data_IF_218062939528
#
_entry.id   IF_218062939528
#
_cell.length_a   1.000
_cell.length_b   1.000
_cell.length_c   1.000
_cell.angle_alpha   90.00
_cell.angle_beta   90.00
_cell.angle_gamma   90.00
#
_symmetry.space_group_name_H-M   'P 1'
#
loop_
_entity.id
_entity.type
_entity.pdbx_description
1 polymer ?
#
# COMPACT_ATOMS: atom_id res chain seq x y z
N UNK A 1 -6.18 2.25 24.98
CA UNK A 1 -5.37 1.63 23.92
C UNK A 1 -3.61 2.33 24.02
N UNK A 2 -3.82 4.02 24.55
CA UNK A 2 -2.42 4.46 24.47
C UNK A 2 -1.55 3.94 25.36
N UNK A 3 -1.44 3.38 26.27
CA UNK A 3 -0.52 3.04 27.28
C UNK A 3 0.05 1.94 26.31
N UNK A 4 -0.08 0.90 25.95
CA UNK A 4 0.37 -0.21 25.17
C UNK A 4 0.99 0.68 24.21
N UNK A 5 0.86 1.29 22.87
CA UNK A 5 1.53 2.05 22.79
C UNK A 5 2.84 2.62 22.65
N UNK A 6 2.45 3.62 23.92
CA UNK A 6 3.90 4.06 24.42
C UNK A 6 4.83 3.28 25.07
N UNK A 7 4.09 2.25 25.50
CA UNK A 7 5.07 0.87 26.73
C UNK A 7 5.99 0.14 25.15
N UNK A 8 5.54 0.11 24.37
CA UNK A 8 6.21 -0.18 22.77
C UNK A 8 7.06 0.81 22.45
N UNK A 9 6.71 1.91 22.34
CA UNK A 9 7.82 3.14 21.86
C UNK A 9 8.73 2.79 22.83
N UNK A 10 8.65 2.77 24.59
CA UNK A 10 10.06 2.66 25.10
C UNK A 10 10.52 1.63 24.92
N UNK A 11 10.13 0.20 24.80
CA UNK A 11 10.43 -0.92 24.72
C UNK A 11 11.59 -0.83 23.57
N UNK A 12 10.96 -0.21 22.45
CA UNK A 12 12.08 -0.19 21.26
C UNK A 12 13.13 1.21 21.59
N UNK A 13 12.85 2.05 22.10
CA UNK A 13 14.04 2.96 22.16
C UNK A 13 14.79 2.35 22.97
N UNK A 14 14.83 1.45 24.16
CA UNK A 14 15.31 0.82 25.20
C UNK A 14 16.20 -0.64 24.20
N UNK A 15 15.74 -0.60 22.52
CA UNK A 15 16.38 -1.99 22.03
C UNK A 15 15.92 -3.03 23.02
N UNK A 16 14.98 -3.62 23.50
CA UNK A 16 14.44 -4.42 24.08
C UNK A 16 13.54 -5.21 23.06
N UNK A 17 13.12 -4.79 21.95
CA UNK A 17 12.24 -5.33 20.76
C UNK A 17 12.84 -4.85 19.49
N UNK A 18 12.86 -6.00 18.34
CA UNK A 18 13.19 -5.35 17.08
C UNK A 18 12.94 -4.27 16.62
N UNK A 19 14.05 -3.65 16.08
CA UNK A 19 13.92 -2.54 15.60
C UNK A 19 13.13 -1.98 14.42
N UNK A 20 12.81 -3.55 13.32
CA UNK A 20 11.94 -3.81 12.62
C UNK A 20 10.30 -3.59 12.44
N UNK A 21 9.98 -3.82 14.38
CA UNK A 21 8.74 -4.11 14.44
C UNK A 21 8.11 -2.46 14.59
N UNK A 22 6.89 -2.61 13.57
CA UNK A 22 6.12 -1.62 13.69
C UNK A 22 4.48 -1.78 14.39
N UNK A 23 3.82 -0.29 14.68
CA UNK A 23 2.67 -0.63 15.38
C UNK A 23 1.46 -0.57 14.28
N UNK A 24 0.72 -1.20 13.98
CA UNK A 24 -0.23 -0.52 13.02
C UNK A 24 -0.54 0.81 12.82
N UNK A 25 -0.69 1.49 13.76
CA UNK A 25 -0.41 3.29 14.02
C UNK A 25 0.22 3.48 12.79
N UNK A 26 1.61 2.64 12.59
CA UNK A 26 2.84 3.44 12.24
C UNK A 26 2.44 3.48 10.71
N UNK A 27 1.12 2.81 10.25
CA UNK A 27 0.76 2.68 8.59
C UNK A 27 -0.17 4.05 8.54
N UNK A 28 -0.11 4.47 9.71
CA UNK A 28 -1.16 6.19 9.37
C UNK A 28 0.07 6.88 9.20
N UNK A 29 1.36 6.91 9.66
CA UNK A 29 2.26 7.96 9.53
C UNK A 29 2.26 8.34 7.90
N UNK A 30 3.04 9.75 7.96
CA UNK A 30 3.19 10.63 6.64
C UNK A 30 1.66 10.91 5.93
N UNK A 31 1.59 10.22 4.71
CA UNK A 31 0.41 10.64 4.09
C UNK A 31 -1.14 9.70 4.20
N UNK A 32 -0.79 8.42 4.96
CA UNK A 32 -1.51 7.68 5.82
C UNK A 32 -1.55 6.65 4.31
N UNK A 33 -2.33 5.20 4.81
CA UNK A 33 -1.65 4.56 3.62
C UNK A 33 -3.15 3.94 2.79
N UNK A 34 -3.96 4.60 3.20
CA UNK A 34 -5.46 4.51 2.07
C UNK A 34 -4.46 5.89 0.95
N UNK A 35 -4.29 7.37 0.81
CA UNK A 35 -3.80 7.77 0.35
C UNK A 35 -2.17 7.23 -0.12
N UNK A 36 -1.85 6.86 0.08
CA UNK A 36 -0.44 6.16 -0.61
C UNK A 36 -0.89 5.15 -1.46
N UNK A 37 -1.75 4.31 -1.12
CA UNK A 37 -2.09 2.91 -2.41
C UNK A 37 -3.42 4.14 -3.38
N UNK A 38 -3.56 4.87 -3.17
CA UNK A 38 -4.35 5.82 -4.58
C UNK A 38 -3.73 6.67 -5.16
N UNK A 39 -2.35 7.23 -4.36
CA UNK A 39 -1.39 7.98 -5.38
C UNK A 39 -0.82 6.63 -6.01
N UNK A 40 -0.01 5.68 -5.36
CA UNK A 40 0.31 4.40 -6.31
C UNK A 40 -0.36 4.01 -7.57
N UNK A 41 -1.75 4.18 -6.94
CA UNK A 41 -2.91 3.45 -8.19
C UNK A 41 -2.60 4.71 -9.39
N UNK A 42 -3.00 6.02 -8.76
CA UNK A 42 -2.79 7.33 -10.12
C UNK A 42 -1.47 6.79 -10.41
N UNK A 43 -0.27 6.53 -10.50
CA UNK A 43 0.97 6.69 -11.12
C UNK A 43 0.94 6.10 -12.21
N UNK A 44 0.46 4.66 -11.79
CA UNK A 44 0.34 3.52 -12.60
C UNK A 44 -0.70 4.14 -14.10
N UNK A 45 -1.96 4.37 -13.73
CA UNK A 45 -2.65 4.90 -14.50
C UNK A 45 -2.38 5.95 -15.81
N UNK A 46 -1.25 6.99 -14.68
CA UNK A 46 -0.80 8.08 -15.20
C UNK A 46 -0.06 7.95 -16.37
N UNK A 47 0.81 7.21 -16.20
CA UNK A 47 2.00 6.71 -16.94
C UNK A 47 1.84 5.38 -17.96
N UNK A 48 0.67 3.98 -17.67
CA UNK A 48 -0.14 4.10 -18.83
C UNK A 48 -0.68 4.89 -19.78
N UNK A 49 -1.28 5.76 -19.22
CA UNK A 49 -2.48 6.87 -20.24
C UNK A 49 -1.69 8.24 -21.03
N UNK A 50 -0.39 8.07 -20.54
CA UNK A 50 0.57 8.90 -20.93
C UNK A 50 1.58 8.38 -22.26
N UNK A 51 1.54 7.12 -22.05
CA UNK A 51 2.66 6.31 -22.44
C UNK A 51 2.55 4.78 -23.04
N UNK A 52 1.79 4.68 -22.72
CA UNK A 52 1.20 3.31 -22.97
C UNK A 52 1.78 1.86 -22.46
N UNK A 53 3.08 2.41 -21.60
CA UNK A 53 4.34 2.22 -21.17
C UNK A 53 3.94 0.48 -20.44
N UNK A 54 2.79 0.00 -19.86
CA UNK A 54 2.67 -1.53 -19.10
C UNK A 54 2.04 -2.46 -20.39
N UNK A 55 1.38 -1.95 -21.49
CA UNK A 55 0.75 -2.45 -22.53
C UNK A 55 1.80 -2.57 -23.15
N UNK A 56 2.83 -1.76 -23.24
CA UNK A 56 4.04 -2.41 -24.20
C UNK A 56 4.87 -2.84 -23.90
N UNK A 57 5.51 -4.31 -25.32
CA UNK A 57 6.86 -5.09 -24.76
C UNK A 57 8.01 -4.97 -23.90
N UNK A 58 7.94 -3.24 -23.76
CA UNK A 58 8.94 -2.90 -22.83
C UNK A 58 8.62 -3.10 -21.56
N UNK A 59 7.37 -2.96 -20.87
CA UNK A 59 6.60 -3.16 -19.86
C UNK A 59 6.52 -4.26 -19.17
N UNK A 60 6.61 -5.56 -20.10
CA UNK A 60 6.57 -6.92 -19.62
C UNK A 60 6.83 -7.33 -17.98
N UNK A 61 8.05 -6.73 -18.02
CA UNK A 61 8.66 -7.24 -16.09
C UNK A 61 8.16 -5.94 -15.60
N UNK A 62 7.85 -4.84 -15.65
CA UNK A 62 7.26 -3.89 -15.02
C UNK A 62 6.09 -4.39 -14.57
N UNK A 63 5.53 -4.86 -15.21
CA UNK A 63 3.78 -5.03 -14.96
C UNK A 63 3.97 -6.07 -13.31
N UNK A 64 4.76 -6.96 -13.40
CA UNK A 64 4.94 -7.90 -12.05
C UNK A 64 5.66 -7.52 -11.06
N UNK A 65 6.47 -6.34 -11.21
CA UNK A 65 6.93 -5.44 -10.02
C UNK A 65 5.96 -4.30 -9.40
N UNK A 66 5.13 -3.97 -10.43
CA UNK A 66 3.99 -3.16 -10.00
C UNK A 66 3.04 -3.48 -9.63
N UNK A 67 2.30 -4.80 -9.92
CA UNK A 67 1.47 -5.90 -9.23
C UNK A 67 1.84 -6.06 -7.86
N UNK A 68 2.79 -6.52 -7.51
CA UNK A 68 3.48 -6.85 -6.62
C UNK A 68 3.31 -6.18 -5.15
N UNK A 69 3.87 -4.48 -5.90
CA UNK A 69 3.52 -3.51 -4.60
C UNK A 69 2.20 -3.48 -4.66
N UNK A 70 1.48 -3.11 -5.51
CA UNK A 70 0.31 -2.67 -5.14
C UNK A 70 -0.24 -3.59 -4.29
N UNK A 71 -0.47 -5.21 -4.75
CA UNK A 71 -0.54 -6.36 -3.95
C UNK A 71 -0.32 -6.03 -1.73
N UNK A 72 1.06 -5.76 -1.56
CA UNK A 72 1.70 -5.36 -0.65
C UNK A 72 1.12 -4.69 0.09
N UNK A 73 0.75 -3.35 -0.75
CA UNK A 73 0.02 -1.65 -0.18
C UNK A 73 -1.18 -2.48 0.59
N UNK A 74 -1.85 -3.43 -0.54
CA UNK A 74 -3.69 -3.66 -0.64
C UNK A 74 -3.69 -4.64 1.05
N UNK A 75 -2.34 -5.58 1.06
CA UNK A 75 -1.99 -6.11 2.48
C UNK A 75 -1.82 -5.39 3.49
N UNK A 76 -1.13 -4.32 3.16
CA UNK A 76 -1.41 -3.79 4.81
C UNK A 76 -2.52 -2.70 4.84
N UNK A 77 -3.47 -2.36 3.92
CA UNK A 77 -4.61 -1.77 3.96
C UNK A 77 -5.44 -2.30 4.39
N UNK A 78 -5.56 -3.97 4.17
CA UNK A 78 -6.37 -5.12 4.86
C UNK A 78 -5.87 -5.41 6.18
N UNK A 79 -4.59 -4.74 6.76
CA UNK A 79 -4.51 -5.18 8.39
C UNK A 79 -4.92 -3.91 8.67
N UNK A 80 -5.11 -2.95 8.40
CA UNK A 80 -4.84 -1.56 8.37
C UNK A 80 -6.64 -1.31 9.26
N UNK A 81 -7.03 -1.86 8.16
CA UNK A 81 -8.71 -1.45 7.91
C UNK A 81 -9.83 -2.48 8.13
N UNK A 82 -9.05 -3.93 8.25
CA UNK A 82 -9.71 -4.98 8.80
C UNK A 82 -10.78 -5.05 7.27
N UNK A 83 -10.73 -4.75 5.77
CA UNK A 83 -11.34 -4.93 4.72
C UNK A 83 -10.39 -4.80 3.31
N UNK A 84 -10.46 -5.57 2.81
CA UNK A 84 -9.79 -5.88 1.46
C UNK A 84 -10.07 -3.98 0.91
N UNK A 85 -9.03 -3.38 0.27
CA UNK A 85 -8.92 -2.06 -0.60
C UNK A 85 -10.07 -2.23 -2.02
N UNK A 86 -10.88 -1.80 -1.76
CA UNK A 86 -11.51 -1.41 -2.73
C UNK A 86 -12.55 0.43 -3.12
N UNK A 87 -12.67 0.53 -4.16
CA UNK A 87 -13.58 2.06 -4.09
C UNK A 87 -14.64 2.16 -3.23
N UNK A 88 -15.63 1.09 -2.98
CA UNK A 88 -16.38 0.82 -1.89
C UNK A 88 -16.35 0.43 -0.48
N UNK A 89 -15.14 0.69 -0.13
CA UNK A 89 -14.63 0.01 1.04
C UNK A 89 -13.46 1.24 1.29
N UNK A 90 -13.36 2.25 0.93
CA UNK A 90 -12.47 3.46 1.33
C UNK A 90 -13.26 3.95 2.02
N UNK A 91 -12.17 4.60 3.62
CA UNK A 91 -12.52 5.46 4.29
C UNK A 91 -12.94 7.00 3.72
N UNK A 92 -11.71 7.45 2.42
CA UNK A 92 -11.93 8.52 1.78
C UNK A 92 -12.53 8.61 0.48
N UNK A 93 -11.01 7.83 -0.41
CA UNK A 93 -11.16 7.67 -1.85
C UNK A 93 -10.15 6.61 -1.99
N UNK A 94 -10.33 5.76 -2.65
CA UNK A 94 -9.49 4.24 -3.34
C UNK A 94 -9.58 4.02 -4.64
N UNK A 95 -8.57 4.33 -5.89
CA UNK A 95 -9.00 3.95 -7.14
C UNK A 95 -9.20 2.22 -7.23
N UNK A 96 -9.58 1.63 -8.28
CA UNK A 96 -9.65 0.64 -7.92
C UNK A 96 -7.98 -0.08 -8.79
N UNK A 97 -7.47 -1.24 -8.61
CA UNK A 97 -6.38 -1.78 -8.97
C UNK A 97 -6.27 -1.50 -10.44
N UNK A 98 -5.37 -0.78 -11.07
CA UNK A 98 -5.15 -0.84 -12.53
C UNK A 98 -5.31 -2.06 -13.21
N UNK A 99 -6.34 -2.47 -14.33
CA UNK A 99 -6.34 -3.77 -15.23
C UNK A 99 -5.47 -3.78 -15.87
N UNK A 100 -4.53 -3.63 -16.42
CA UNK A 100 -3.29 -3.58 -17.08
C UNK A 100 -2.25 -4.16 -16.42
N UNK A 101 -2.31 -4.06 -14.78
CA UNK A 101 -1.07 -5.00 -14.00
C UNK A 101 -2.21 -6.13 -13.27
N UNK A 102 -3.38 -6.27 -13.59
CA UNK A 102 -4.10 -7.44 -12.91
C UNK A 102 -3.39 -9.35 -13.38
N UNK A 103 -2.82 -9.68 -12.49
CA UNK A 103 -2.59 -11.39 -13.01
C UNK A 103 -3.36 -11.49 -13.06
N UNK A 104 -3.69 -12.74 -14.23
CA UNK A 104 -4.32 -13.62 -15.11
C UNK A 104 -4.24 -14.60 -14.08
N UNK A 105 -5.06 -14.94 -13.11
CA UNK A 105 -4.88 -15.95 -12.24
C UNK A 105 -6.55 -17.31 -12.80
#
# INVERSE_FOLDING_TARGET
MQLKAKFFYLLKRMHLVPNNLITIKDLDKFRGLEKQLDEYRELLETIEKETGYFSSPQGFYSIGHADTLDDYLSYLYEIRFGQKPAPSTAINYLRAKPSFIQSSD
#
